data_IF_001841986048
#
_entry.id   IF_001841986048
#
_cell.length_a   1.000
_cell.length_b   1.000
_cell.length_c   1.000
_cell.angle_alpha   90.00
_cell.angle_beta   90.00
_cell.angle_gamma   90.00
#
_symmetry.space_group_name_H-M   'P 1'
#
loop_
_entity.id
_entity.type
_entity.pdbx_description
1 polymer ?
#
# COMPACT_ATOMS: atom_id res chain seq x y z
N UNK A 1 -16.38 12.85 11.28
CA UNK A 1 -15.91 13.02 10.61
C UNK A 1 -15.96 14.38 10.97
N UNK A 2 -17.06 15.21 10.64
CA UNK A 2 -18.02 16.41 11.08
C UNK A 2 -17.70 16.94 12.47
N UNK A 3 -18.09 15.93 13.07
CA UNK A 3 -17.89 16.49 15.15
C UNK A 3 -16.63 16.29 15.27
N UNK A 4 -15.23 15.32 14.60
CA UNK A 4 -14.05 15.47 14.58
C UNK A 4 -13.26 16.34 13.84
N UNK A 5 -14.27 17.37 13.04
CA UNK A 5 -13.55 18.64 12.71
C UNK A 5 -12.31 17.85 11.32
N UNK A 6 -12.28 16.61 11.01
CA UNK A 6 -12.07 15.48 10.09
C UNK A 6 -12.56 16.24 8.42
N UNK A 7 -11.73 16.45 7.35
CA UNK A 7 -12.11 17.42 6.22
C UNK A 7 -12.30 15.79 5.20
N UNK A 8 -11.72 14.79 5.01
CA UNK A 8 -11.25 13.85 4.38
C UNK A 8 -10.66 12.79 5.19
N UNK A 9 -10.57 11.17 4.15
CA UNK A 9 -9.99 10.12 4.83
C UNK A 9 -9.54 9.42 3.91
N UNK A 10 -8.32 8.81 3.52
CA UNK A 10 -7.75 7.60 3.01
C UNK A 10 -8.06 6.69 3.03
N UNK A 11 -9.34 5.71 2.46
CA UNK A 11 -9.71 4.74 2.89
C UNK A 11 -8.61 3.30 2.54
N UNK A 12 -8.04 2.91 3.45
CA UNK A 12 -7.17 1.68 2.57
C UNK A 12 -7.89 0.52 2.33
N UNK A 13 -7.34 -0.38 1.12
CA UNK A 13 -8.85 -1.30 1.12
C UNK A 13 -8.64 -2.22 2.46
N UNK A 14 -9.46 -2.79 2.77
CA UNK A 14 -9.99 -3.75 3.96
C UNK A 14 -9.22 -5.06 3.45
N UNK A 15 -8.66 -5.94 4.00
CA UNK A 15 -8.04 -6.80 3.58
C UNK A 15 -9.12 -8.21 3.94
N UNK A 16 -10.55 -8.07 4.55
CA UNK A 16 -11.47 -8.87 4.60
C UNK A 16 -11.93 -8.69 3.35
N UNK A 17 -11.79 -7.96 1.90
CA UNK A 17 -12.59 -8.24 0.56
C UNK A 17 -11.19 -8.49 -0.18
N UNK A 18 -10.24 -8.42 0.36
CA UNK A 18 -9.02 -9.25 -0.61
C UNK A 18 -8.39 -8.27 -1.22
N UNK A 19 -8.33 -8.79 -2.36
CA UNK A 19 -7.70 -7.52 -3.58
C UNK A 19 -8.78 -7.24 -4.49
N UNK A 20 -10.25 -7.50 -4.00
CA UNK A 20 -11.25 -6.74 -4.63
C UNK A 20 -11.61 -5.68 -4.34
N UNK A 21 -11.27 -4.15 -4.99
CA UNK A 21 -11.70 -2.96 -4.48
C UNK A 21 -13.18 -2.70 -5.09
N UNK A 22 -13.66 -3.21 -5.58
CA UNK A 22 -15.29 -2.77 -5.88
C UNK A 22 -16.09 -2.23 -4.99
N UNK A 23 -15.99 -2.31 -3.69
CA UNK A 23 -16.50 -1.72 -2.54
C UNK A 23 -16.15 -0.42 -2.22
N UNK A 24 -15.07 -0.32 -2.07
CA UNK A 24 -13.98 1.06 -1.86
C UNK A 24 -14.20 1.94 -3.07
N UNK A 25 -13.90 1.25 -4.06
CA UNK A 25 -13.91 1.79 -5.43
C UNK A 25 -15.68 2.88 -5.47
N UNK A 26 -16.35 1.86 -5.12
CA UNK A 26 -17.59 2.81 -5.22
C UNK A 26 -18.00 3.29 -4.09
N UNK A 27 -17.65 3.84 -3.24
CA UNK A 27 -17.61 4.29 -1.90
C UNK A 27 -16.94 5.84 -2.40
N UNK A 28 -15.69 5.87 -3.06
CA UNK A 28 -14.51 6.83 -3.63
C UNK A 28 -15.39 7.63 -4.56
N UNK A 29 -16.26 6.76 -5.61
CA UNK A 29 -17.15 7.51 -6.16
C UNK A 29 -18.20 8.42 -5.96
N UNK A 30 -18.74 7.65 -5.17
CA UNK A 30 -20.30 7.92 -4.32
C UNK A 30 -19.50 9.86 -3.63
N UNK A 31 -18.42 9.29 -2.98
CA UNK A 31 -17.98 10.49 -2.37
C UNK A 31 -16.53 11.41 -2.51
N UNK A 32 -16.26 11.79 -3.56
CA UNK A 32 -14.94 12.08 -3.93
C UNK A 32 -14.56 13.53 -3.62
N UNK A 33 -15.33 14.34 -2.52
CA UNK A 33 -14.49 15.19 -2.09
C UNK A 33 -14.24 14.78 -0.42
N UNK A 34 -14.62 13.67 0.08
CA UNK A 34 -14.36 13.12 0.83
C UNK A 34 -12.74 12.28 1.17
N UNK A 35 -13.74 10.96 0.24
CA UNK A 35 -12.86 10.02 0.56
C UNK A 35 -11.50 10.14 -1.06
N UNK A 36 -10.12 9.45 -0.45
CA UNK A 36 -9.49 8.87 -1.36
C UNK A 36 -8.93 7.57 -0.92
N UNK A 37 -8.42 6.77 -2.18
CA UNK A 37 -8.01 5.15 -2.10
C UNK A 37 -6.73 5.22 -1.89
N UNK A 38 -6.37 4.03 -1.18
CA UNK A 38 -5.06 3.00 -0.70
C UNK A 38 -5.11 1.92 -1.47
N UNK A 39 -4.40 1.27 -2.34
CA UNK A 39 -4.52 0.18 -2.75
C UNK A 39 -4.17 -0.82 -1.86
N UNK A 40 -4.43 -2.00 -1.89
CA UNK A 40 -3.61 -3.18 -0.78
C UNK A 40 -2.95 -4.11 -2.20
N UNK A 41 -1.75 -4.20 -1.95
CA UNK A 41 -1.04 -4.39 -3.49
C UNK A 41 -0.96 -5.92 -2.89
N UNK A 42 -1.50 -6.48 -4.88
CA UNK A 42 -1.89 -7.96 -4.66
C UNK A 42 -0.01 -8.73 -4.89
N UNK A 43 0.35 -9.60 -4.25
CA UNK A 43 1.78 -10.07 -4.03
C UNK A 43 1.59 -11.62 -5.21
N UNK A 44 0.47 -11.84 -5.13
CA UNK A 44 0.53 -12.79 -6.10
C UNK A 44 1.62 -13.37 -7.67
N UNK A 45 2.42 -14.28 -7.97
CA UNK A 45 2.96 -14.59 -9.07
C UNK A 45 2.41 -14.81 -10.22
N UNK A 46 1.48 -13.97 -10.48
CA UNK A 46 0.98 -14.53 -12.12
C UNK A 46 0.90 -13.15 -13.01
N UNK A 47 1.09 -11.83 -12.52
CA UNK A 47 1.01 -10.98 -12.92
C UNK A 47 -0.32 -9.77 -12.39
N UNK A 48 -0.97 -10.87 -11.90
CA UNK A 48 -2.32 -9.85 -11.75
C UNK A 48 -2.06 -8.70 -11.36
N UNK A 49 -1.11 -8.77 -9.94
CA UNK A 49 -0.97 -7.55 -8.92
C UNK A 49 -0.23 -5.96 -9.62
N UNK A 50 0.29 -6.07 -10.34
CA UNK A 50 0.56 -5.20 -11.43
C UNK A 50 -0.38 -4.19 -12.02
N UNK A 51 -1.09 -5.57 -13.28
CA UNK A 51 -2.42 -5.04 -13.59
C UNK A 51 -3.21 -3.94 -13.16
N UNK A 52 -3.64 -4.80 -11.83
CA UNK A 52 -4.83 -4.30 -10.59
C UNK A 52 -4.04 -2.97 -10.17
N UNK A 53 -2.96 -3.01 -9.53
CA UNK A 53 -2.10 -1.60 -9.30
C UNK A 53 -2.73 -0.70 -10.56
N UNK A 54 -1.99 -0.48 -11.52
CA UNK A 54 -1.78 0.30 -12.33
C UNK A 54 -3.41 0.95 -12.38
N UNK A 55 -3.92 -0.30 -13.16
CA UNK A 55 -5.70 0.04 -13.31
C UNK A 55 -5.86 1.24 -11.88
N UNK A 56 -6.43 0.68 -10.52
CA UNK A 56 -6.55 1.22 -9.86
C UNK A 56 -5.68 2.65 -9.31
N UNK A 57 -4.83 2.97 -10.05
CA UNK A 57 -4.38 4.10 -9.63
C UNK A 57 -4.63 5.41 -10.99
N UNK A 58 -4.35 4.54 -12.04
CA UNK A 58 -4.66 5.42 -13.57
C UNK A 58 -6.27 5.65 -12.93
N UNK A 59 -6.88 4.88 -13.59
CA UNK A 59 -8.22 4.97 -13.74
C UNK A 59 -9.15 4.98 -12.64
N UNK A 60 -9.27 4.59 -11.76
CA UNK A 60 -10.04 4.26 -10.47
C UNK A 60 -9.36 5.52 -9.24
N UNK A 61 -8.26 6.23 -9.90
CA UNK A 61 -8.11 7.52 -8.97
C UNK A 61 -7.18 6.62 -7.46
N UNK A 62 -7.21 5.93 -7.32
CA UNK A 62 -6.28 5.77 -6.11
C UNK A 62 -5.22 6.46 -6.02
N UNK A 63 -4.47 7.03 -5.20
CA UNK A 63 -3.74 8.30 -4.27
C UNK A 63 -2.35 7.29 -3.81
N UNK A 64 -2.65 5.90 -3.25
CA UNK A 64 -1.47 5.20 -2.48
C UNK A 64 -1.49 3.48 -2.80
N UNK A 65 -0.58 2.76 -2.48
CA UNK A 65 -0.52 1.69 -2.08
C UNK A 65 -0.30 1.20 -0.74
N UNK A 66 -0.81 0.05 -0.12
CA UNK A 66 -0.22 -0.64 0.93
C UNK A 66 0.34 -1.84 0.79
N UNK A 67 2.32 -1.86 1.31
CA UNK A 67 2.27 -3.33 1.30
C UNK A 67 1.99 -3.68 2.73
N UNK A 68 1.58 -5.11 2.76
CA UNK A 68 1.49 -5.83 3.90
C UNK A 68 2.22 -6.93 4.00
N UNK A 69 3.64 -7.14 4.64
CA UNK A 69 4.77 -7.98 4.31
C UNK A 69 3.85 -9.65 4.93
N UNK A 70 3.16 -9.46 5.40
CA UNK A 70 2.13 -10.81 6.27
C UNK A 70 1.50 -11.66 4.96
N UNK A 71 1.20 -10.90 3.61
CA UNK A 71 0.50 -11.14 2.42
C UNK A 71 1.35 -11.89 1.52
N UNK A 72 2.68 -11.71 1.74
CA UNK A 72 4.11 -12.29 0.68
C UNK A 72 3.48 -14.03 1.11
N UNK A 73 3.35 -14.84 -0.21
CA UNK A 73 3.78 -16.01 -0.01
C UNK A 73 4.37 -16.64 1.07
N UNK A 74 4.51 -17.89 2.00
CA UNK A 74 5.50 -18.21 3.02
C UNK A 74 6.57 -18.34 2.63
N UNK A 75 7.89 -17.96 3.01
CA UNK A 75 9.03 -17.85 2.88
C UNK A 75 9.63 -16.35 1.79
N UNK A 76 8.91 -16.00 1.06
CA UNK A 76 8.74 -14.84 0.10
C UNK A 76 9.13 -14.00 1.09
N UNK A 77 10.46 -12.66 0.29
CA UNK A 77 10.40 -11.51 0.67
C UNK A 77 9.72 -10.70 0.01
N UNK A 78 9.19 -9.28 0.28
CA UNK A 78 8.98 -8.04 -0.31
C UNK A 78 9.87 -7.69 -1.30
N UNK A 79 10.86 -8.17 -1.21
CA UNK A 79 12.28 -7.50 -2.21
C UNK A 79 12.28 -9.21 -3.00
N UNK A 80 11.71 -9.73 -3.63
CA UNK A 80 11.44 -10.59 -4.28
C UNK A 80 11.00 -9.79 -5.29
N UNK A 81 10.53 -10.78 -6.77
CA UNK A 81 10.21 -9.67 -8.04
C UNK A 81 9.31 -9.41 -8.32
N UNK A 82 8.01 -9.83 -7.51
CA UNK A 82 6.79 -9.12 -7.45
C UNK A 82 6.70 -7.74 -6.87
N UNK A 83 7.62 -7.83 -5.63
CA UNK A 83 7.22 -7.04 -4.78
C UNK A 83 7.82 -5.81 -5.16
N UNK A 84 8.98 -6.19 -5.68
CA UNK A 84 10.03 -4.82 -6.70
C UNK A 84 9.38 -4.24 -7.81
N UNK A 85 8.82 -5.06 -8.30
CA UNK A 85 7.75 -4.32 -9.86
C UNK A 85 7.05 -3.53 -9.55
N UNK A 86 6.19 -4.11 -8.08
CA UNK A 86 4.73 -3.55 -7.54
C UNK A 86 5.80 -1.96 -7.07
N UNK A 87 6.32 -1.93 -5.92
CA UNK A 87 6.90 -0.93 -5.30
C UNK A 87 7.79 -0.01 -6.42
N UNK A 88 8.68 -0.48 -7.35
CA UNK A 88 8.81 0.61 -8.57
C UNK A 88 7.88 1.09 -9.21
N UNK A 89 6.50 0.28 -9.67
CA UNK A 89 5.46 0.92 -10.42
C UNK A 89 4.77 2.31 -9.51
N UNK A 90 4.54 1.75 -8.32
CA UNK A 90 4.28 2.76 -8.21
C UNK A 90 4.57 3.81 -7.54
N UNK A 91 6.41 3.66 -7.55
CA UNK A 91 6.58 5.41 -7.93
C UNK A 91 6.76 5.75 -8.93
N UNK A 92 6.69 5.21 -10.05
CA UNK A 92 6.55 5.48 -11.64
C UNK A 92 4.89 6.45 -11.47
N UNK A 93 4.31 5.71 -10.89
CA UNK A 93 2.85 6.31 -11.20
C UNK A 93 2.35 7.41 -9.61
N UNK A 94 3.76 7.66 -8.97
CA UNK A 94 3.36 8.73 -8.62
C UNK A 94 2.53 8.47 -6.87
N UNK A 95 2.41 7.26 -7.20
CA UNK A 95 2.17 7.00 -5.26
C UNK A 95 2.73 6.04 -4.56
N UNK A 96 2.83 6.53 -3.20
CA UNK A 96 3.63 6.57 -2.07
C UNK A 96 3.14 5.23 -1.46
N UNK A 97 3.60 4.42 -1.35
CA UNK A 97 3.28 2.71 -0.72
C UNK A 97 3.84 2.80 0.63
N UNK A 98 2.56 2.85 1.51
CA UNK A 98 2.50 2.45 3.03
C UNK A 98 2.64 0.99 3.62
N UNK A 99 3.28 1.13 4.51
CA UNK A 99 4.14 -0.58 4.62
C UNK A 99 3.68 -0.88 6.03
N UNK A 100 3.02 -1.66 6.34
CA UNK A 100 2.14 -2.08 7.08
C UNK A 100 3.27 -2.76 8.06
N UNK A 101 4.04 -2.80 8.80
CA UNK A 101 5.17 -3.67 9.28
C UNK A 101 4.51 -4.33 10.60
N UNK A 102 3.64 -5.42 10.81
CA UNK A 102 2.90 -5.63 12.40
C UNK A 102 3.94 -6.63 13.13
N UNK A 103 4.73 -7.14 12.42
CA UNK A 103 5.85 -8.10 13.16
C UNK A 103 6.55 -7.05 14.13
N UNK A 104 6.86 -5.90 13.65
CA UNK A 104 7.91 -5.24 14.29
C UNK A 104 8.64 -4.24 12.92
N UNK A 105 9.18 -3.13 12.98
CA UNK A 105 10.03 -2.45 11.53
C UNK A 105 11.34 -3.27 11.42
N UNK A 106 12.09 -3.85 12.88
CA UNK A 106 13.33 -4.57 12.96
C UNK A 106 13.59 -5.75 12.00
N UNK A 107 11.96 -6.35 11.87
CA UNK A 107 11.75 -7.40 11.07
C UNK A 107 12.20 -7.32 9.35
N UNK A 108 11.75 -6.30 8.93
CA UNK A 108 11.92 -6.02 7.63
C UNK A 108 12.16 -4.79 7.06
N UNK A 109 13.41 -4.12 7.92
CA UNK A 109 14.09 -2.82 7.62
C UNK A 109 15.14 -3.12 6.72
N UNK A 110 15.72 -3.89 6.20
CA UNK A 110 16.89 -4.71 5.68
C UNK A 110 15.96 -4.35 4.00
N UNK A 111 14.92 -4.75 4.33
CA UNK A 111 13.81 -4.75 3.18
C UNK A 111 13.56 -3.81 2.44
N UNK A 112 13.26 -3.04 3.47
CA UNK A 112 12.73 -1.58 3.22
C UNK A 112 13.86 -0.76 2.33
N UNK A 113 14.83 -0.39 3.01
CA UNK A 113 16.23 -0.07 3.24
C UNK A 113 16.68 -0.53 1.34
N UNK A 114 16.65 -1.44 1.22
CA UNK A 114 17.00 -2.42 -0.06
C UNK A 114 15.91 -1.48 -1.50
N UNK A 115 14.64 -1.78 -0.85
CA UNK A 115 13.68 -0.82 -1.71
C UNK A 115 13.65 -0.02 -2.08
N UNK A 116 14.05 1.36 -1.07
CA UNK A 116 14.26 2.44 -0.89
C UNK A 116 15.67 3.10 -1.89
N UNK A 117 16.56 2.23 -1.60
CA UNK A 117 17.93 2.45 -2.84
C UNK A 117 17.68 1.98 -3.60
N UNK A 118 16.81 1.00 -4.26
CA UNK A 118 16.68 0.27 -5.59
C UNK A 118 15.53 1.30 -6.56
N UNK A 119 14.76 1.97 -6.08
CA UNK A 119 13.54 2.55 -6.53
C UNK A 119 13.50 3.96 -5.53
N UNK A 120 14.60 4.98 -5.83
CA UNK A 120 14.46 5.74 -4.81
C UNK A 120 13.51 6.79 -5.15
N UNK A 121 12.36 6.83 -6.54
CA UNK A 121 11.42 7.46 -6.80
C UNK A 121 10.24 6.95 -5.97
N UNK A 122 10.06 6.07 -5.19
CA UNK A 122 9.06 5.86 -4.60
C UNK A 122 8.94 6.34 -3.26
N UNK A 123 8.25 7.30 -3.09
CA UNK A 123 7.95 7.51 -1.45
C UNK A 123 7.33 6.57 -0.50
N UNK A 124 8.34 6.09 0.76
CA UNK A 124 7.74 5.04 1.71
C UNK A 124 6.23 6.23 2.91
N UNK A 125 5.69 5.59 2.92
CA UNK A 125 5.26 5.67 4.47
C UNK A 125 5.00 4.13 5.45
N UNK A 126 5.27 5.08 7.05
CA UNK A 126 5.21 3.93 7.96
C UNK A 126 3.40 3.87 8.73
N UNK A 127 2.66 3.15 8.86
CA UNK A 127 1.81 2.88 9.49
C UNK A 127 1.95 2.71 10.87
N UNK A 128 1.10 2.92 11.32
CA UNK A 128 1.19 2.89 13.09
C UNK A 128 2.71 2.64 13.83
N UNK A 129 3.82 4.19 13.36
CA UNK A 129 4.45 4.36 14.14
C UNK A 129 5.85 3.21 13.54
N UNK A 130 5.50 2.78 12.72
CA UNK A 130 6.21 1.56 12.05
C UNK A 130 6.60 0.20 13.17
N UNK A 131 5.29 0.20 14.17
CA UNK A 131 5.31 -0.66 14.96
C UNK A 131 6.84 -0.90 16.16
N UNK A 132 7.54 0.41 16.09
CA UNK A 132 8.49 0.54 16.98
C UNK A 132 8.22 0.55 18.39
N UNK A 133 9.45 -0.05 18.94
CA UNK A 133 9.11 -0.10 20.36
C UNK A 133 9.24 1.68 20.82
N UNK A 134 8.05 1.71 21.25
CA UNK A 134 8.31 3.49 22.27
C UNK A 134 9.79 3.62 22.79
N UNK A 135 9.92 4.83 22.97
CA UNK A 135 11.09 5.29 23.84
C UNK A 135 10.75 5.06 25.08
N UNK A 136 11.55 4.20 26.25
CA UNK A 136 11.04 4.47 27.69
C UNK A 136 11.27 5.74 28.41
#
# INVERSE_FOLDING_TARGET
>A
MDEAGVDGALIVQPINHMFDHSLVTSVLKKYPSKFIGCCLANPADDGSGIKQLEHLIVQEKYRAVRFNPNLWPSGQKMTNEVGRSLFAKAGELGAPVGIMVMKGISSYIQEIEELCTDYPATTVIFDHMAFCKPPT
#
